data_IF_760289636045
#
_entry.id   IF_760289636045
#
_cell.length_a   1.000
_cell.length_b   1.000
_cell.length_c   1.000
_cell.angle_alpha   90.00
_cell.angle_beta   90.00
_cell.angle_gamma   90.00
#
_symmetry.space_group_name_H-M   'P 1'
#
loop_
_entity.id
_entity.type
_entity.pdbx_description
1 polymer ?
#
# COMPACT_ATOMS: atom_id res chain seq x y z
N UNK A 1 4.48 -7.81 -22.58
CA UNK A 1 3.22 -8.44 -21.89
C UNK A 1 1.97 -8.07 -22.20
N UNK A 2 1.53 -9.03 -23.06
CA UNK A 2 0.44 -8.36 -23.24
C UNK A 2 -0.83 -8.94 -22.14
N UNK A 3 -2.04 -8.44 -21.80
CA UNK A 3 -2.82 -8.75 -20.77
C UNK A 3 -3.47 -9.99 -20.42
N UNK A 4 -3.97 -10.55 -21.97
CA UNK A 4 -4.01 -11.90 -21.88
C UNK A 4 -2.89 -12.71 -21.36
N UNK A 5 -1.97 -12.84 -21.81
CA UNK A 5 -0.92 -13.92 -21.21
C UNK A 5 -0.93 -13.96 -19.50
N UNK A 6 -1.03 -12.53 -19.09
CA UNK A 6 -0.87 -12.17 -17.42
C UNK A 6 -1.83 -12.95 -17.12
N UNK A 7 -3.34 -13.05 -17.39
CA UNK A 7 -4.49 -13.33 -17.21
C UNK A 7 -4.29 -14.94 -17.06
N UNK A 8 -3.91 -15.74 -18.33
CA UNK A 8 -3.78 -17.38 -18.75
C UNK A 8 -2.32 -17.75 -16.83
N UNK A 9 -1.79 -16.84 -16.94
CA UNK A 9 -0.37 -17.14 -16.40
C UNK A 9 -1.24 -17.57 -14.74
N UNK A 10 -2.18 -16.56 -14.55
CA UNK A 10 -2.92 -16.33 -13.03
C UNK A 10 -4.07 -16.55 -12.78
N UNK A 11 -4.80 -17.31 -13.75
CA UNK A 11 -6.20 -18.50 -13.98
C UNK A 11 -6.53 -18.80 -12.66
N UNK A 12 -5.47 -19.81 -11.96
CA UNK A 12 -6.35 -20.18 -10.66
C UNK A 12 -6.26 -19.09 -10.08
N UNK A 13 -5.60 -18.19 -9.80
CA UNK A 13 -5.53 -17.43 -8.58
C UNK A 13 -6.76 -16.47 -8.55
N UNK A 14 -6.73 -15.47 -10.10
CA UNK A 14 -7.99 -15.41 -10.29
C UNK A 14 -9.37 -15.93 -9.54
N UNK A 15 -9.21 -16.99 -10.26
CA UNK A 15 -10.87 -17.95 -9.67
C UNK A 15 -10.79 -18.42 -8.21
N UNK A 16 -9.74 -18.76 -7.41
CA UNK A 16 -9.53 -18.62 -5.95
C UNK A 16 -10.05 -17.97 -5.51
N UNK A 17 -9.71 -16.03 -5.90
CA UNK A 17 -10.15 -15.21 -5.20
C UNK A 17 -11.37 -14.69 -5.48
N UNK A 18 -12.10 -15.27 -6.73
CA UNK A 18 -14.13 -15.05 -6.65
C UNK A 18 -13.98 -16.10 -6.11
N UNK A 19 -14.20 -17.12 -5.45
CA UNK A 19 -14.61 -18.03 -4.96
C UNK A 19 -14.49 -17.60 -3.42
N UNK A 20 -13.19 -17.29 -3.20
CA UNK A 20 -13.14 -16.94 -1.34
C UNK A 20 -13.75 -16.10 -1.16
N UNK A 21 -14.59 -14.80 -1.95
CA UNK A 21 -14.38 -13.61 -2.04
C UNK A 21 -14.00 -12.50 -1.93
N UNK A 22 -13.17 -12.73 -2.10
CA UNK A 22 -11.04 -12.05 -1.61
C UNK A 22 -11.53 -10.22 -2.44
N UNK A 23 -11.54 -9.98 -1.63
CA UNK A 23 -11.47 -8.14 -2.18
C UNK A 23 -10.01 -7.53 -1.68
N UNK A 24 -9.40 -6.71 -3.01
CA UNK A 24 -8.26 -5.86 -3.04
C UNK A 24 -8.65 -4.85 -2.56
N UNK A 25 -9.93 -4.29 -1.94
CA UNK A 25 -9.86 -2.69 -1.63
C UNK A 25 -9.57 -2.18 -0.41
N UNK A 26 -9.08 -3.08 0.10
CA UNK A 26 -7.62 -2.95 1.73
C UNK A 26 -6.78 -2.74 1.16
N UNK A 27 -6.19 -3.48 0.33
CA UNK A 27 -4.59 -2.77 -0.54
C UNK A 27 -4.80 -1.68 -1.58
N UNK A 28 -5.92 -1.78 -2.19
CA UNK A 28 -5.69 -0.31 -3.25
C UNK A 28 -6.03 1.32 -2.24
N UNK A 29 -7.01 0.66 -1.17
CA UNK A 29 -6.92 2.09 -0.26
C UNK A 29 -5.55 2.76 0.53
N UNK A 30 -4.82 1.64 0.90
CA UNK A 30 -3.57 1.43 1.14
C UNK A 30 -2.54 2.67 0.33
N UNK A 31 -2.86 1.40 -0.65
CA UNK A 31 -1.69 2.22 -1.98
C UNK A 31 -2.24 3.27 -2.58
N UNK A 32 -3.33 4.13 -2.49
CA UNK A 32 -3.44 5.32 -2.42
C UNK A 32 -3.54 6.28 -1.35
N UNK A 33 -3.46 6.04 0.28
CA UNK A 33 -2.47 6.52 0.94
C UNK A 33 -1.22 6.43 1.19
N UNK A 34 -0.71 5.78 0.51
CA UNK A 34 0.94 6.15 0.63
C UNK A 34 1.00 6.84 -0.46
N UNK A 35 1.03 6.83 -1.88
CA UNK A 35 0.95 8.07 -2.87
C UNK A 35 1.02 9.27 -1.96
N UNK A 36 -0.98 9.79 -1.37
CA UNK A 36 -1.30 10.51 -1.12
C UNK A 36 0.48 11.14 0.42
N UNK A 37 0.72 10.00 1.10
CA UNK A 37 2.05 10.38 1.74
C UNK A 37 3.11 10.88 1.38
N UNK A 38 3.62 10.20 0.23
CA UNK A 38 4.68 10.79 -0.53
C UNK A 38 4.27 12.23 -1.48
N UNK A 39 3.39 12.31 -1.96
CA UNK A 39 2.85 13.43 -2.50
C UNK A 39 3.09 14.92 -1.28
N UNK A 40 2.37 14.83 -0.25
CA UNK A 40 2.84 15.52 0.95
C UNK A 40 3.57 15.65 1.41
N UNK A 41 4.83 14.89 1.05
CA UNK A 41 6.15 15.10 1.78
C UNK A 41 6.64 15.47 0.13
N UNK A 42 6.42 16.05 -1.24
CA UNK A 42 7.27 16.63 -1.60
C UNK A 42 7.90 15.71 -2.42
N UNK A 43 8.03 14.25 -2.40
CA UNK A 43 9.05 13.48 -2.97
C UNK A 43 10.01 13.05 -2.09
N UNK A 44 10.55 12.19 -1.22
CA UNK A 44 10.90 11.97 0.30
C UNK A 44 12.50 11.51 -0.31
N UNK A 45 13.51 11.99 0.71
CA UNK A 45 14.89 12.25 0.29
C UNK A 45 15.10 10.65 0.47
N UNK A 46 14.38 9.85 0.60
CA UNK A 46 15.28 8.55 0.68
C UNK A 46 13.61 7.36 0.86
N UNK A 47 14.29 6.16 0.71
CA UNK A 47 12.68 4.88 0.77
C UNK A 47 12.57 5.03 2.41
N UNK A 48 13.73 4.88 3.06
CA UNK A 48 13.40 4.85 4.33
C UNK A 48 12.30 5.91 5.13
N UNK A 49 12.61 7.20 4.36
CA UNK A 49 12.29 8.27 5.07
C UNK A 49 11.44 7.94 5.23
N UNK A 50 10.28 7.50 3.35
CA UNK A 50 8.77 7.23 2.92
C UNK A 50 8.18 6.15 3.85
N UNK A 51 8.97 5.09 4.19
CA UNK A 51 8.47 3.66 4.90
C UNK A 51 8.37 4.08 6.26
N UNK A 52 9.31 4.46 6.84
CA UNK A 52 9.35 5.59 8.19
C UNK A 52 7.44 6.86 9.08
N UNK A 53 7.34 7.05 7.38
CA UNK A 53 5.93 7.95 7.22
C UNK A 53 4.86 6.62 7.10
N UNK A 54 4.87 5.61 5.89
CA UNK A 54 4.07 4.70 6.35
C UNK A 54 3.81 4.00 7.07
N UNK A 55 4.71 3.97 7.99
CA UNK A 55 4.64 2.79 9.57
C UNK A 55 3.44 3.98 10.57
N UNK A 56 4.21 5.31 10.50
CA UNK A 56 3.72 6.53 11.69
C UNK A 56 2.28 6.24 10.69
N UNK A 57 1.87 6.79 9.82
CA UNK A 57 0.42 6.76 9.37
C UNK A 57 -0.46 6.04 9.51
N UNK A 58 0.20 4.83 9.47
CA UNK A 58 -0.79 3.80 9.07
C UNK A 58 -0.56 2.48 9.90
N UNK A 59 0.87 2.30 10.79
CA UNK A 59 1.20 1.13 11.20
C UNK A 59 0.43 1.23 12.48
N UNK A 60 -0.53 2.39 13.06
CA UNK A 60 -0.93 2.24 14.74
C UNK A 60 -0.06 2.36 15.42
N UNK A 61 1.48 2.65 15.16
CA UNK A 61 2.35 3.03 16.05
C UNK A 61 1.79 3.96 16.86
N UNK A 62 1.85 4.19 18.48
CA UNK A 62 1.61 5.53 19.20
C UNK A 62 3.35 5.52 19.90
N UNK A 63 3.75 7.08 19.19
CA UNK A 63 5.20 7.30 18.93
C UNK A 63 5.10 9.09 19.82
N UNK A 64 5.75 9.27 20.85
CA UNK A 64 5.87 11.08 21.58
C UNK A 64 6.42 11.49 20.21
N UNK A 65 5.68 12.83 20.17
CA UNK A 65 6.51 13.75 19.27
C UNK A 65 6.96 14.60 19.93
N UNK A 66 8.58 15.09 19.09
CA UNK A 66 9.56 15.71 19.73
C UNK A 66 8.97 16.96 20.21
N UNK A 67 7.47 17.27 19.37
CA UNK A 67 7.05 18.69 20.20
C UNK A 67 5.79 18.49 21.19
N UNK A 68 5.68 17.31 21.74
CA UNK A 68 4.54 16.87 23.04
C UNK A 68 5.82 16.88 24.07
N UNK A 69 5.84 18.30 24.53
CA UNK A 69 6.76 18.33 25.59
C UNK A 69 5.34 18.51 26.98
#
# INVERSE_FOLDING_TARGET
>A
MTVSRTIRANRDRILAAVELGLSNSKLEGLNSKIRLINHRGYGHHSAAALIAMIYLCCGGITVQLPTER
#
